data_IF_666411065870
#
_entry.id   IF_666411065870
#
_cell.length_a   1.000
_cell.length_b   1.000
_cell.length_c   1.000
_cell.angle_alpha   90.00
_cell.angle_beta   90.00
_cell.angle_gamma   90.00
#
_symmetry.space_group_name_H-M   'P 1'
#
loop_
_entity.id
_entity.type
_entity.pdbx_description
1 polymer ?
#
# COMPACT_ATOMS: atom_id res chain seq x y z
N UNK A 1 18.13 11.30 0.47
CA UNK A 1 19.11 10.39 -0.11
C UNK A 1 18.12 9.43 0.62
N UNK A 2 18.45 8.19 -0.79
CA UNK A 2 18.13 7.17 -0.34
C UNK A 2 18.50 5.64 0.04
N UNK A 3 18.29 5.19 0.83
CA UNK A 3 19.03 4.01 1.67
C UNK A 3 19.61 3.23 0.75
N UNK A 4 20.79 2.31 1.01
CA UNK A 4 21.49 1.38 0.28
C UNK A 4 20.51 -0.15 1.19
N UNK A 5 20.81 -0.85 0.62
CA UNK A 5 20.61 -2.35 1.31
C UNK A 5 21.64 -2.13 2.77
N UNK A 6 22.78 -1.95 2.37
CA UNK A 6 23.48 -1.55 4.04
C UNK A 6 22.42 -1.34 5.59
N UNK A 7 22.50 0.19 4.48
CA UNK A 7 21.80 1.13 5.73
C UNK A 7 20.16 0.64 6.01
N UNK A 8 19.25 -0.37 5.20
CA UNK A 8 17.89 -0.63 5.18
C UNK A 8 18.35 -2.07 6.29
N UNK A 9 19.37 -2.89 6.14
CA UNK A 9 19.80 -3.87 6.94
C UNK A 9 19.85 -3.68 8.92
N UNK A 10 21.02 -2.35 8.68
CA UNK A 10 20.84 -1.74 9.73
C UNK A 10 19.74 -0.95 10.32
N UNK A 11 18.94 -0.17 9.71
CA UNK A 11 17.55 0.46 10.40
C UNK A 11 16.89 -0.74 11.20
N UNK A 12 16.55 -2.02 10.41
CA UNK A 12 15.77 -2.86 10.67
C UNK A 12 16.58 -3.71 12.27
N UNK A 13 17.89 -4.21 11.81
CA UNK A 13 18.32 -4.55 12.82
C UNK A 13 18.56 -3.62 14.20
N UNK A 14 18.45 -2.77 14.21
CA UNK A 14 18.20 -1.43 15.03
C UNK A 14 16.64 -1.57 15.62
N UNK A 15 15.80 -1.99 15.03
CA UNK A 15 14.46 -1.63 15.77
C UNK A 15 13.97 -0.71 15.15
N UNK A 16 14.44 0.09 13.87
CA UNK A 16 14.28 1.32 13.46
C UNK A 16 13.01 1.66 12.43
N UNK A 17 13.13 0.43 11.41
CA UNK A 17 12.36 0.04 10.63
C UNK A 17 11.90 -1.29 10.60
N UNK A 18 10.29 -1.48 10.88
CA UNK A 18 9.75 -2.83 10.88
C UNK A 18 9.39 -3.43 9.63
N UNK A 19 9.74 -4.34 9.05
CA UNK A 19 8.92 -5.42 7.79
C UNK A 19 9.09 -6.42 8.41
N UNK A 20 7.52 -6.68 8.49
CA UNK A 20 7.16 -8.20 9.12
C UNK A 20 6.22 -9.20 8.38
N UNK A 21 6.69 -10.21 8.31
CA UNK A 21 7.76 -11.30 8.21
C UNK A 21 8.89 -10.77 7.28
N UNK A 22 9.73 -10.58 7.43
CA UNK A 22 11.04 -10.39 6.27
C UNK A 22 11.87 -11.45 6.04
N UNK A 23 12.37 -11.94 5.01
CA UNK A 23 13.58 -12.77 4.22
C UNK A 23 14.42 -12.28 3.87
N UNK A 24 15.35 -11.62 4.42
CA UNK A 24 16.38 -10.57 3.93
C UNK A 24 17.15 -10.60 2.68
N UNK A 25 17.24 -12.47 2.80
CA UNK A 25 18.49 -12.62 1.26
C UNK A 25 17.41 -12.85 0.25
N UNK A 26 16.24 -12.91 0.21
CA UNK A 26 15.53 -12.67 -0.90
C UNK A 26 14.55 -11.40 -1.26
N UNK A 27 14.47 -10.43 -0.15
CA UNK A 27 13.81 -9.60 -0.48
C UNK A 27 14.74 -8.12 -0.34
N UNK A 28 15.57 -8.25 0.60
CA UNK A 28 16.44 -6.90 0.45
C UNK A 28 17.50 -6.70 -1.13
N UNK A 29 17.15 -5.57 -2.00
CA UNK A 29 17.77 -5.21 -2.85
C UNK A 29 18.86 -4.32 -2.66
N UNK A 30 19.55 -3.96 -3.99
CA UNK A 30 20.59 -2.61 -3.63
C UNK A 30 19.93 -1.49 -2.80
N UNK A 31 18.65 -1.37 -3.26
CA UNK A 31 18.58 0.34 -2.66
C UNK A 31 17.16 0.10 -2.53
N UNK A 32 16.26 -0.96 -2.15
CA UNK A 32 14.93 -1.41 -1.71
C UNK A 32 14.59 -2.94 -0.62
N UNK A 33 13.57 -2.99 -0.23
CA UNK A 33 12.83 -4.09 -0.24
C UNK A 33 11.68 -4.80 -0.92
N UNK A 34 12.21 -5.32 -1.49
CA UNK A 34 10.76 -6.92 -2.47
C UNK A 34 10.00 -6.92 -1.53
N UNK A 35 8.53 -6.24 -1.21
CA UNK A 35 7.34 -6.64 -0.78
C UNK A 35 6.48 -8.00 -1.55
N UNK A 36 5.55 -8.64 -0.52
CA UNK A 36 5.06 -10.18 -1.09
C UNK A 36 3.46 -9.50 -1.21
N UNK A 37 2.96 -10.03 -1.57
CA UNK A 37 1.01 -9.66 -1.89
C UNK A 37 0.44 -10.54 -0.68
N UNK A 38 -0.44 -9.82 -0.59
CA UNK A 38 -1.15 -10.35 0.84
C UNK A 38 -2.71 -11.50 -0.14
N UNK A 39 -3.51 -12.35 0.49
CA UNK A 39 -4.16 -13.02 0.37
C UNK A 39 -5.70 -12.13 0.10
N UNK A 40 -6.11 -10.64 0.34
CA UNK A 40 -7.06 -10.04 0.58
C UNK A 40 -7.05 -9.44 -0.46
N UNK A 41 -8.77 -9.02 -1.33
CA UNK A 41 -8.38 -8.01 -2.04
C UNK A 41 -10.01 -7.26 -1.99
N UNK A 42 -9.92 -6.34 -2.32
CA UNK A 42 -11.43 -5.36 -2.74
C UNK A 42 -11.84 -4.94 -4.30
N UNK A 43 -12.65 -5.90 -4.70
CA UNK A 43 -13.50 -5.44 -5.94
C UNK A 43 -14.54 -4.51 -5.70
N UNK A 44 -14.57 -3.63 -6.59
CA UNK A 44 -15.53 -3.07 -6.91
C UNK A 44 -16.71 -3.58 -7.42
N UNK A 45 -17.83 -3.27 -6.84
CA UNK A 45 -19.34 -3.73 -7.71
C UNK A 45 -19.60 -2.94 -8.83
N UNK A 46 -20.04 -3.39 -9.64
CA UNK A 46 -20.81 -2.69 -10.70
C UNK A 46 -22.61 -1.95 -9.68
N UNK A 47 -22.26 -0.56 -9.80
CA UNK A 47 -23.11 0.01 -9.07
C UNK A 47 -24.34 0.42 -10.18
N UNK A 48 -25.87 0.44 -9.34
CA UNK A 48 -26.82 1.13 -10.45
C UNK A 48 -26.61 3.00 -9.70
N UNK A 49 -25.74 3.01 -10.06
CA UNK A 49 -25.03 4.62 -9.96
C UNK A 49 -24.62 5.26 -11.04
N UNK A 50 -24.76 6.63 -11.16
CA UNK A 50 -23.93 7.16 -12.22
C UNK A 50 -21.96 7.86 -11.95
N UNK A 51 -22.17 7.84 -10.73
CA UNK A 51 -21.10 8.45 -9.97
C UNK A 51 -20.52 8.17 -8.45
N UNK A 52 -19.28 8.40 -8.22
CA UNK A 52 -18.70 8.16 -6.99
C UNK A 52 -18.58 9.48 -6.79
N UNK A 53 -19.20 9.95 -5.46
CA UNK A 53 -19.16 11.23 -4.78
C UNK A 53 -18.00 11.40 -3.73
N UNK A 54 -17.18 11.92 -4.10
CA UNK A 54 -15.89 11.58 -2.59
C UNK A 54 -16.30 12.53 -1.21
N UNK A 55 -17.51 13.50 -1.70
CA UNK A 55 -18.03 14.20 -0.42
C UNK A 55 -18.11 13.66 0.48
N UNK A 56 -19.40 12.65 -0.06
CA UNK A 56 -21.30 12.00 0.39
C UNK A 56 -20.47 10.51 0.27
N UNK A 57 -20.09 9.89 -0.40
CA UNK A 57 -19.75 8.41 -0.51
C UNK A 57 -19.14 7.76 0.52
N UNK A 58 -19.17 7.01 1.10
CA UNK A 58 -18.61 5.75 1.57
C UNK A 58 -18.33 4.57 0.70
N UNK A 59 -17.40 4.17 -0.08
CA UNK A 59 -16.81 3.46 -0.76
C UNK A 59 -16.76 1.83 -0.28
N UNK A 60 -16.61 1.67 0.55
CA UNK A 60 -16.57 0.22 1.41
C UNK A 60 -18.26 -0.28 1.26
N UNK A 61 -19.07 0.76 1.10
CA UNK A 61 -20.36 -0.08 0.53
C UNK A 61 -20.44 -0.37 -0.91
N UNK A 62 -19.38 -0.01 -2.14
CA UNK A 62 -19.21 -0.54 -3.30
C UNK A 62 -18.25 -1.37 -3.50
N UNK A 63 -17.73 -1.80 -2.25
CA UNK A 63 -16.80 -3.10 -2.50
C UNK A 63 -17.01 -3.95 -1.90
N UNK A 64 -16.15 -5.34 -2.33
CA UNK A 64 -16.63 -6.52 -2.20
C UNK A 64 -15.16 -7.39 -1.22
N UNK A 65 -15.30 -7.75 -0.45
CA UNK A 65 -13.98 -8.45 0.07
C UNK A 65 -13.22 -9.64 -0.32
N UNK A 66 -12.68 -9.93 -0.91
CA UNK A 66 -12.51 -11.41 -1.57
C UNK A 66 -10.80 -11.92 -0.90
N UNK A 67 -11.12 -12.94 -0.21
CA UNK A 67 -10.06 -13.82 0.58
C UNK A 67 -9.50 -14.58 -0.70
N UNK A 68 -8.39 -14.98 -0.78
CA UNK A 68 -8.10 -15.84 -1.52
C UNK A 68 -7.09 -16.75 -0.59
N UNK A 69 -7.20 -18.02 -0.88
CA UNK A 69 -6.10 -18.93 -0.49
C UNK A 69 -4.92 -18.61 -0.87
N UNK A 70 -4.14 -19.65 -0.10
CA UNK A 70 -2.26 -19.22 -0.60
C UNK A 70 -1.88 -20.38 -1.74
N UNK A 71 -2.75 -21.16 -2.12
CA UNK A 71 -2.36 -22.07 -3.23
C UNK A 71 -3.43 -21.80 -4.43
N UNK A 72 -4.10 -20.63 -4.31
CA UNK A 72 -5.07 -20.20 -5.28
C UNK A 72 -4.48 -18.68 -5.94
N UNK A 73 -5.37 -18.61 -6.99
CA UNK A 73 -4.52 -17.16 -7.92
C UNK A 73 -6.11 -16.33 -7.92
N UNK A 74 -5.30 -15.12 -8.06
CA UNK A 74 -6.55 -13.76 -8.19
C UNK A 74 -6.30 -13.64 -9.89
N UNK A 75 -7.22 -13.77 -10.80
CA UNK A 75 -7.15 -12.98 -11.76
C UNK A 75 -7.49 -12.11 -12.25
N UNK A 76 -6.55 -10.50 -12.36
CA UNK A 76 -6.62 -9.40 -12.33
C UNK A 76 -6.92 -9.27 -14.25
N UNK A 77 -7.87 -8.76 -14.44
CA UNK A 77 -8.28 -8.66 -15.92
C UNK A 77 -8.14 -7.81 -16.50
N UNK A 78 -7.54 -7.29 -17.79
CA UNK A 78 -7.34 -6.26 -18.46
C UNK A 78 -8.77 -4.63 -18.07
N UNK A 79 -7.81 -3.91 -18.34
CA UNK A 79 -8.85 -2.54 -17.10
C UNK A 79 -9.81 -2.62 -16.16
N UNK A 80 -9.00 -3.20 -15.35
CA UNK A 80 -9.81 -3.83 -14.36
C UNK A 80 -8.83 -3.03 -12.87
N UNK A 81 -9.48 -2.82 -11.96
CA UNK A 81 -8.99 -1.86 -10.88
C UNK A 81 -9.45 -2.58 -9.81
N UNK A 82 -8.24 -3.15 -8.81
CA UNK A 82 -8.84 -3.96 -7.52
C UNK A 82 -7.79 -2.86 -6.47
N UNK A 83 -8.02 -3.36 -4.88
CA UNK A 83 -7.40 -2.45 -4.06
C UNK A 83 -6.75 -4.03 -3.38
N UNK A 84 -5.54 -4.06 -2.93
CA UNK A 84 -5.05 -5.03 -2.23
C UNK A 84 -4.09 -4.72 -1.15
N UNK A 85 -3.44 -5.84 -0.54
CA UNK A 85 -2.29 -5.25 0.07
C UNK A 85 -0.95 -6.21 0.32
N UNK A 86 -0.10 -5.76 0.84
CA UNK A 86 0.81 -6.09 1.16
C UNK A 86 1.11 -7.09 2.48
N UNK A 87 1.69 -7.95 2.12
CA UNK A 87 1.46 -9.55 3.69
C UNK A 87 2.16 -8.52 4.85
N UNK A 88 3.65 -8.04 4.17
CA UNK A 88 4.05 -7.33 5.59
C UNK A 88 3.72 -6.34 6.09
N UNK A 89 3.87 -6.06 7.56
CA UNK A 89 3.12 -4.77 8.36
C UNK A 89 4.53 -3.98 8.22
N UNK A 90 4.75 -2.87 8.53
CA UNK A 90 5.51 -1.52 7.86
C UNK A 90 5.44 -1.17 9.01
N UNK A 91 6.78 -0.49 9.43
CA UNK A 91 6.65 0.73 10.66
C UNK A 91 7.78 1.68 9.84
N UNK A 92 7.41 2.73 9.82
CA UNK A 92 8.71 3.69 8.96
C UNK A 92 9.20 4.99 10.08
N UNK A 93 10.20 4.51 10.39
CA UNK A 93 10.64 6.22 11.55
C UNK A 93 10.44 7.34 11.62
N UNK A 94 10.07 8.61 11.89
CA UNK A 94 10.16 9.70 11.91
C UNK A 94 10.44 10.41 11.05
N UNK A 95 11.91 10.27 11.01
CA UNK A 95 12.84 10.68 9.73
C UNK A 95 13.32 9.81 8.63
N UNK A 96 12.51 9.08 8.03
CA UNK A 96 12.27 8.58 7.11
C UNK A 96 11.10 8.63 6.25
N UNK A 97 11.43 9.00 5.27
CA UNK A 97 9.94 8.75 4.23
C UNK A 97 9.99 7.42 3.28
N UNK A 98 9.19 6.32 2.91
CA UNK A 98 9.23 5.38 2.01
C UNK A 98 8.19 5.57 0.66
N UNK A 99 8.79 4.56 -0.63
CA UNK A 99 8.11 4.76 -1.63
C UNK A 99 7.31 3.36 -1.74
N UNK A 100 6.49 3.26 -2.30
CA UNK A 100 6.10 1.87 -2.98
C UNK A 100 6.03 1.77 -4.42
N UNK A 101 7.21 1.51 -5.36
CA UNK A 101 7.31 1.12 -6.85
C UNK A 101 6.77 -0.08 -7.19
N UNK A 102 6.60 -0.03 -8.43
CA UNK A 102 6.31 -1.46 -9.18
C UNK A 102 8.17 -2.39 -9.15
N UNK A 103 7.83 -3.61 -9.60
CA UNK A 103 9.21 -4.36 -10.21
C UNK A 103 9.08 -4.22 -11.62
N UNK A 104 10.22 -3.95 -12.05
CA UNK A 104 9.95 -3.60 -13.60
C UNK A 104 9.60 -5.06 -14.41
N UNK A 105 9.70 -6.18 -14.02
CA UNK A 105 9.17 -7.64 -14.40
C UNK A 105 7.73 -7.11 -14.73
N UNK A 106 7.24 -6.86 -13.76
CA UNK A 106 5.39 -6.53 -13.56
C UNK A 106 5.45 -5.46 -14.06
N UNK A 107 5.71 -4.34 -14.37
CA UNK A 107 5.70 -3.02 -15.20
C UNK A 107 5.43 -3.94 -16.08
N UNK A 108 6.31 -4.58 -17.07
CA UNK A 108 6.35 -5.05 -18.54
C UNK A 108 5.21 -6.07 -18.80
N UNK A 109 4.48 -6.15 -17.96
CA UNK A 109 3.39 -6.76 -17.95
C UNK A 109 2.49 -6.24 -17.79
N UNK A 110 2.28 -4.65 -17.89
CA UNK A 110 1.16 -4.31 -18.22
C UNK A 110 0.71 -3.74 -16.40
N UNK A 111 0.85 -4.34 -15.18
CA UNK A 111 0.60 -4.28 -13.96
C UNK A 111 0.90 -3.28 -13.56
N UNK A 112 0.01 -2.26 -13.08
CA UNK A 112 0.33 -1.17 -12.17
C UNK A 112 -0.10 -1.68 -10.79
N UNK A 113 1.21 -0.98 -9.66
CA UNK A 113 1.39 -1.47 -8.40
C UNK A 113 0.17 -0.05 -7.73
N UNK A 114 0.57 1.10 -7.98
CA UNK A 114 -0.29 1.99 -7.60
C UNK A 114 -0.46 3.21 -8.49
N UNK A 115 -2.03 3.57 -8.49
CA UNK A 115 -2.24 4.52 -9.55
C UNK A 115 -1.84 6.17 -9.11
N UNK A 116 -1.47 6.26 -7.68
CA UNK A 116 -1.37 8.08 -7.71
C UNK A 116 -0.55 7.91 -5.90
N UNK A 117 -1.03 7.04 -4.97
CA UNK A 117 -0.20 7.38 -3.99
C UNK A 117 0.83 6.11 -3.53
N UNK A 118 1.89 6.37 -3.97
CA UNK A 118 3.27 5.67 -3.75
C UNK A 118 3.41 5.95 -2.42
N UNK A 119 3.45 7.11 -1.71
CA UNK A 119 4.16 8.07 -0.32
C UNK A 119 3.93 6.99 0.64
N UNK A 120 4.96 6.95 1.56
CA UNK A 120 4.15 6.15 2.82
C UNK A 120 4.90 7.38 3.67
N UNK A 121 4.12 7.79 4.55
CA UNK A 121 4.91 9.13 5.54
C UNK A 121 5.27 8.22 6.66
N UNK A 122 6.41 8.98 7.42
CA UNK A 122 7.08 8.90 8.94
C UNK A 122 6.52 8.43 9.39
N UNK A 123 6.43 7.71 10.50
CA UNK A 123 5.71 7.51 11.40
C UNK A 123 4.36 6.16 11.12
N UNK A 124 4.11 6.23 9.63
CA UNK A 124 3.94 4.93 9.40
C UNK A 124 3.48 3.51 9.91
N UNK A 125 2.38 2.99 10.22
CA UNK A 125 2.13 1.96 10.90
C UNK A 125 1.25 0.97 10.32
N UNK A 126 1.51 -0.10 9.49
CA UNK A 126 0.42 -0.65 8.84
C UNK A 126 0.74 -2.05 7.84
N UNK A 127 0.10 -2.43 7.30
CA UNK A 127 -0.27 -3.04 6.03
C UNK A 127 -0.47 -2.05 4.59
N UNK A 128 0.28 -1.73 3.92
CA UNK A 128 0.32 -1.10 2.45
C UNK A 128 -0.72 -1.52 2.08
N UNK A 129 -1.77 -0.79 1.48
CA UNK A 129 -2.74 -1.16 0.58
C UNK A 129 -2.02 -0.74 -0.88
N UNK A 130 -2.66 -1.35 -1.61
CA UNK A 130 -2.06 -1.15 -3.52
C UNK A 130 -2.92 -1.12 -3.94
N UNK A 131 -3.15 -0.60 -5.17
CA UNK A 131 -4.50 -0.05 -6.32
C UNK A 131 -3.68 -0.69 -7.54
N UNK A 132 -4.05 -1.86 -7.47
CA UNK A 132 -3.72 -3.33 -8.78
C UNK A 132 -4.64 -2.58 -10.02
N UNK A 133 -3.94 -2.08 -11.08
CA UNK A 133 -4.41 -2.26 -12.42
C UNK A 133 -3.75 -2.66 -13.36
N UNK A 134 -4.34 -3.81 -14.08
CA UNK A 134 -3.99 -4.31 -15.49
C UNK A 134 -4.45 -3.42 -16.45
N UNK A 135 -3.47 -2.91 -17.06
CA UNK A 135 -3.26 -1.77 -18.51
C UNK A 135 -2.99 -2.72 -19.75
N UNK A 136 -2.58 -3.86 -19.37
CA UNK A 136 -2.44 -4.78 -20.72
C UNK A 136 -3.48 -5.71 -21.48
N UNK A 137 -2.86 -6.42 -22.19
CA UNK A 137 -4.17 -7.47 -22.93
C UNK A 137 -4.65 -8.39 -22.60
N UNK A 138 -3.90 -9.41 -21.66
CA UNK A 138 -4.37 -10.73 -21.41
C UNK A 138 -4.51 -10.24 -19.92
N UNK A 139 -5.16 -11.19 -18.84
CA UNK A 139 -5.12 -11.39 -17.21
C UNK A 139 -3.66 -11.69 -16.89
N UNK A 140 -3.88 -11.47 -15.53
CA UNK A 140 -2.94 -11.05 -15.11
C UNK A 140 -3.29 -12.53 -13.93
N UNK A 141 -2.40 -13.66 -13.71
CA UNK A 141 -2.71 -13.95 -12.11
C UNK A 141 -1.70 -13.59 -10.95
N UNK A 142 -2.52 -13.03 -10.06
CA UNK A 142 -1.80 -12.71 -9.31
C UNK A 142 -1.37 -14.14 -8.11
N UNK A 143 -0.66 -14.08 -7.21
CA UNK A 143 -0.33 -15.60 -6.49
C UNK A 143 -0.35 -14.97 -4.57
N UNK A 144 -1.24 -15.26 -3.86
CA UNK A 144 -0.52 -14.63 -2.54
C UNK A 144 1.04 -14.87 -2.36
N UNK A 145 1.75 -14.15 -1.38
CA UNK A 145 3.27 -14.11 -0.98
C UNK A 145 4.03 -14.19 -2.38
N UNK A 146 3.39 -13.96 -3.87
CA UNK A 146 4.46 -13.12 -4.72
C UNK A 146 5.17 -11.73 -4.78
N UNK A 147 6.01 -11.77 -4.55
CA UNK A 147 7.00 -10.32 -4.84
C UNK A 147 6.06 -9.42 -5.73
N UNK A 148 5.18 -8.39 -5.64
CA UNK A 148 4.36 -7.87 -5.78
C UNK A 148 5.17 -6.34 -5.85
N UNK A 149 5.51 -5.58 -5.31
CA UNK A 149 5.94 -4.70 -5.31
C UNK A 149 7.38 -3.87 -4.25
N UNK A 150 8.20 -2.96 -4.63
CA UNK A 150 9.49 -2.65 -3.85
C UNK A 150 9.24 -1.24 -2.85
N UNK A 151 10.01 -1.64 -1.86
CA UNK A 151 9.72 -0.19 -0.61
C UNK A 151 10.80 0.86 -0.77
N UNK A 152 11.08 1.52 -1.73
CA UNK A 152 12.11 2.40 -1.80
C UNK A 152 12.58 3.97 -0.13
N UNK A 153 13.56 3.83 0.47
CA UNK A 153 13.70 4.51 1.19
C UNK A 153 14.31 5.56 1.24
N UNK A 154 13.97 6.72 1.68
CA UNK A 154 15.03 8.39 2.03
C UNK A 154 14.89 8.57 3.46
N UNK A 155 15.89 9.41 3.93
CA UNK A 155 16.40 10.30 4.95
C UNK A 155 15.24 11.02 4.61
N UNK A 156 14.77 11.83 5.41
CA UNK A 156 13.89 13.31 5.38
C UNK A 156 15.63 14.37 6.02
N UNK A 157 15.17 15.68 5.50
CA UNK A 157 16.28 16.41 6.14
C UNK A 157 16.52 16.79 7.77
N UNK A 158 15.35 16.30 8.17
CA UNK A 158 14.91 16.51 9.40
C UNK A 158 13.78 15.89 10.08
N UNK A 159 13.79 14.99 11.05
CA UNK A 159 12.92 14.11 11.68
C UNK A 159 11.38 15.48 11.81
N UNK A 160 10.19 14.30 11.36
CA UNK A 160 9.05 15.21 12.03
C UNK A 160 8.30 15.53 12.85
N UNK A 161 7.98 16.42 12.71
CA UNK A 161 7.87 17.53 14.27
C UNK A 161 6.37 16.24 14.64
N UNK A 162 5.23 16.14 13.38
CA UNK A 162 4.07 15.50 13.48
C UNK A 162 4.31 14.48 12.61
N UNK A 163 4.03 13.04 12.79
CA UNK A 163 5.02 12.00 11.91
C UNK A 163 3.26 11.71 11.82
N UNK A 164 2.93 10.62 11.51
CA UNK A 164 1.46 10.04 10.63
C UNK A 164 1.29 9.07 12.41
N UNK A 165 -0.45 9.45 12.49
CA UNK A 165 -0.79 8.95 13.60
C UNK A 165 -0.61 9.89 14.95
N UNK A 166 0.01 10.79 14.75
CA UNK A 166 0.02 11.90 15.73
C UNK A 166 -1.03 12.44 16.08
N UNK A 167 -1.80 12.53 17.89
CA UNK A 167 -2.80 12.80 18.24
C UNK A 167 -3.54 13.66 17.07
N UNK A 168 -2.40 14.77 17.25
CA UNK A 168 -3.18 16.06 16.26
C UNK A 168 -2.80 15.99 14.74
N UNK A 169 -3.01 14.53 14.25
CA UNK A 169 -3.26 14.64 12.83
C UNK A 169 -3.77 13.54 12.77
N UNK A 170 -5.15 13.95 11.85
CA UNK A 170 -6.15 13.17 11.09
C UNK A 170 -5.73 12.07 10.36
N UNK A 171 -4.83 11.06 10.68
CA UNK A 171 -4.16 9.80 10.01
C UNK A 171 -5.49 9.04 9.75
N UNK A 172 -5.54 8.72 8.63
CA UNK A 172 -7.15 7.72 8.42
C UNK A 172 -6.71 6.58 8.70
N UNK A 173 -5.05 5.85 8.61
CA UNK A 173 -5.31 4.83 7.54
C UNK A 173 -3.90 4.33 8.62
N UNK A 174 -3.30 4.73 10.21
CA UNK A 174 -2.83 4.32 11.07
C UNK A 174 -3.21 2.69 11.64
N UNK A 175 -2.42 1.76 12.06
CA UNK A 175 -2.43 0.52 11.93
C UNK A 175 -3.32 -0.15 11.26
N UNK A 176 -3.48 0.53 9.92
CA UNK A 176 -4.83 -0.33 9.19
C UNK A 176 -4.09 -1.72 8.97
N UNK A 177 -5.26 -2.69 8.42
CA UNK A 177 -4.96 -4.04 8.08
C UNK A 177 -5.26 -4.49 7.12
N UNK A 178 -5.09 -5.22 6.35
CA UNK A 178 -5.65 -5.72 4.58
C UNK A 178 -5.83 -4.45 3.80
N UNK A 179 -6.72 -4.63 2.72
CA UNK A 179 -6.98 -3.82 2.08
C UNK A 179 -8.17 -2.94 2.55
N UNK A 180 -7.53 -1.58 2.69
CA UNK A 180 -8.64 -0.72 3.50
C UNK A 180 -9.16 0.14 2.12
N UNK A 181 -10.75 0.66 2.90
CA UNK A 181 -11.00 1.49 1.55
C UNK A 181 -10.69 2.59 1.55
N UNK A 182 -10.80 4.16 0.92
CA UNK A 182 -10.89 5.03 0.91
C UNK A 182 -11.48 5.34 2.06
N UNK A 183 -11.22 6.69 2.93
CA UNK A 183 -11.80 7.05 3.80
C UNK A 183 -11.92 8.38 3.54
N UNK A 184 -11.65 9.09 2.39
CA UNK A 184 -11.59 10.30 1.65
C UNK A 184 -12.94 11.16 2.31
N UNK A 185 -14.09 11.13 2.47
CA UNK A 185 -15.40 11.62 3.31
C UNK A 185 -15.00 12.08 4.96
N UNK A 186 -13.80 11.36 5.11
CA UNK A 186 -13.30 11.84 7.14
C UNK A 186 -12.54 13.40 6.61
N UNK A 187 -12.14 14.07 5.11
CA UNK A 187 -11.30 14.94 4.94
C UNK A 187 -12.19 16.29 6.11
N UNK A 188 -11.46 16.87 6.25
CA UNK A 188 -11.88 17.99 7.11
C UNK A 188 -12.61 19.04 6.60
N UNK A 189 -12.26 19.47 5.62
CA UNK A 189 -13.01 20.36 4.40
C UNK A 189 -14.47 19.57 3.86
N UNK A 190 -14.94 17.73 4.43
CA UNK A 190 -15.84 17.57 3.75
C UNK A 190 -16.83 17.00 4.98
N UNK A 191 -15.99 17.53 6.32
CA UNK A 191 -16.77 17.37 7.54
C UNK A 191 -17.78 18.77 7.65
N UNK A 192 -19.02 18.57 7.74
CA UNK A 192 -19.77 19.57 7.97
C UNK A 192 -19.91 20.33 9.08
N UNK A 193 -19.91 21.61 9.23
CA UNK A 193 -19.87 22.48 10.55
C UNK A 193 -21.11 22.32 11.07
N UNK A 194 -21.10 21.51 11.76
CA UNK A 194 -22.35 20.97 12.87
C UNK A 194 -22.49 19.93 13.22
N UNK A 195 -21.46 19.00 13.68
CA UNK A 195 -22.27 17.93 14.60
C UNK A 195 -20.73 18.15 15.45
#
# INVERSE_FOLDING_TARGET
MILSDRDIKEYIKAGKLVVEPIEPEVQIQPSSIDLRLGNQFKVFRHMNKGYIDPMFDNIEQYTEDLLINNEDKFILHPAEFVLSTIKEWIEIPDNLVARIEGRSSLGRMALLIHATAGFIDPGFKGNITLELSNVGKMPIALHPNMRICQLALEKLSSPCVRPYGHPTRESKYQMQRGATPSKIHMDREFRRNGD
#
